data_IF_349669451510
#
_entry.id   IF_349669451510
#
_cell.length_a   1.000
_cell.length_b   1.000
_cell.length_c   1.000
_cell.angle_alpha   90.00
_cell.angle_beta   90.00
_cell.angle_gamma   90.00
#
_symmetry.space_group_name_H-M   'P 1'
#
loop_
_entity.id
_entity.type
_entity.pdbx_description
1 polymer ?
#
# COMPACT_ATOMS: atom_id res chain seq x y z
N UNK A 1 -77.79 -10.93 8.71
CA UNK A 1 -77.84 -9.96 7.80
C UNK A 1 -78.38 -10.26 6.19
N UNK A 2 -80.07 -10.42 5.85
CA UNK A 2 -80.04 -10.44 4.51
C UNK A 2 -79.52 -10.31 3.22
N UNK A 3 -79.68 -10.86 2.69
CA UNK A 3 -79.17 -10.99 1.12
C UNK A 3 -79.52 -9.78 0.49
N UNK A 4 -79.08 -9.15 -0.67
CA UNK A 4 -78.70 -9.49 -1.91
C UNK A 4 -80.30 -9.30 -2.93
N UNK A 5 -80.13 -7.75 -3.73
CA UNK A 5 -80.94 -8.11 -5.08
C UNK A 5 -80.24 -7.00 -5.98
N UNK A 6 -79.08 -7.22 -6.90
CA UNK A 6 -79.09 -6.31 -8.40
C UNK A 6 -80.13 -6.47 -8.93
N UNK A 7 -80.72 -4.91 -9.59
CA UNK A 7 -81.09 -4.74 -11.08
C UNK A 7 -80.18 -3.71 -11.70
N UNK A 8 -80.11 -3.61 -13.18
CA UNK A 8 -79.85 -3.12 -14.17
C UNK A 8 -80.66 -2.09 -14.53
N UNK A 9 -80.29 -0.84 -14.88
CA UNK A 9 -80.67 -0.09 -16.22
C UNK A 9 -79.43 0.83 -16.66
N UNK A 10 -79.61 0.33 -18.05
CA UNK A 10 -78.86 0.76 -19.19
C UNK A 10 -79.22 2.44 -20.15
N UNK A 11 -78.11 2.51 -20.62
CA UNK A 11 -78.43 3.47 -21.45
C UNK A 11 -77.93 5.02 -20.83
N UNK A 12 -77.20 5.80 -21.78
CA UNK A 12 -77.08 5.70 -23.43
C UNK A 12 -75.41 6.93 -23.54
N UNK A 13 -75.15 6.35 -24.60
CA UNK A 13 -73.84 6.49 -25.46
C UNK A 13 -73.54 8.30 -25.66
N UNK A 14 -72.82 8.58 -26.01
CA UNK A 14 -72.22 10.09 -26.25
C UNK A 14 -70.47 9.33 -26.84
N UNK A 15 -70.08 9.13 -27.80
CA UNK A 15 -68.89 9.24 -28.38
C UNK A 15 -68.03 10.84 -28.53
N UNK A 16 -67.04 11.07 -27.96
CA UNK A 16 -65.71 11.59 -28.85
C UNK A 16 -64.75 10.64 -29.09
N UNK A 17 -64.74 10.49 -30.01
CA UNK A 17 -63.80 9.99 -30.53
C UNK A 17 -62.62 11.11 -30.52
N UNK A 18 -61.49 10.98 -30.02
CA UNK A 18 -60.35 11.86 -30.55
C UNK A 18 -58.86 10.96 -30.55
N UNK A 19 -58.62 10.25 -31.43
CA UNK A 19 -57.49 9.80 -32.26
C UNK A 19 -56.38 10.74 -32.16
N UNK A 20 -55.45 10.20 -31.42
CA UNK A 20 -54.07 10.22 -32.07
C UNK A 20 -52.78 10.37 -30.94
N UNK A 21 -52.04 9.44 -30.64
CA UNK A 21 -50.46 10.13 -30.76
C UNK A 21 -50.14 10.01 -29.31
N UNK A 22 -49.70 8.91 -28.68
CA UNK A 22 -48.79 8.81 -27.32
C UNK A 22 -48.45 7.22 -27.24
N UNK A 23 -48.12 6.90 -27.82
CA UNK A 23 -47.10 5.41 -28.17
C UNK A 23 -46.14 5.65 -26.75
N UNK A 24 -46.32 5.08 -25.47
CA UNK A 24 -45.48 4.36 -24.86
C UNK A 24 -44.18 4.23 -25.01
N UNK A 25 -43.05 5.65 -24.74
CA UNK A 25 -41.90 5.41 -24.38
C UNK A 25 -41.78 5.93 -23.11
N UNK A 26 -42.38 4.81 -22.26
CA UNK A 26 -42.05 4.94 -20.72
C UNK A 26 -40.48 4.13 -20.48
N UNK A 27 -39.59 5.49 -21.03
CA UNK A 27 -37.94 4.92 -21.03
C UNK A 27 -38.02 4.42 -19.30
N UNK A 28 -37.62 3.18 -19.05
CA UNK A 28 -37.25 2.55 -17.79
C UNK A 28 -36.60 3.33 -17.22
N UNK A 29 -36.60 3.93 -16.03
CA UNK A 29 -34.91 4.98 -15.47
C UNK A 29 -34.56 3.66 -15.02
N UNK A 30 -33.32 3.40 -15.80
CA UNK A 30 -32.30 2.28 -15.54
C UNK A 30 -31.58 2.74 -14.15
N UNK A 31 -31.94 2.03 -13.13
CA UNK A 31 -31.01 2.83 -11.84
C UNK A 31 -29.92 2.01 -12.01
N UNK A 32 -29.09 3.32 -11.13
CA UNK A 32 -28.11 3.90 -11.58
C UNK A 32 -27.42 3.23 -10.54
N UNK A 33 -26.20 1.90 -11.04
CA UNK A 33 -25.63 1.19 -10.40
C UNK A 33 -24.40 2.13 -9.17
N UNK A 34 -24.32 1.84 -7.80
CA UNK A 34 -23.81 2.93 -6.87
C UNK A 34 -23.03 1.95 -6.36
N UNK A 35 -21.63 2.72 -6.69
CA UNK A 35 -20.15 1.51 -5.57
C UNK A 35 -19.92 2.67 -4.24
N UNK A 36 -19.93 1.58 -3.30
CA UNK A 36 -19.75 2.08 -2.11
C UNK A 36 -17.80 1.71 -2.03
N UNK A 37 -17.64 2.77 -1.88
CA UNK A 37 -15.86 2.82 -1.48
C UNK A 37 -15.72 3.50 -0.37
N UNK A 38 -14.70 2.57 0.78
CA UNK A 38 -14.14 2.70 1.43
C UNK A 38 -12.31 3.19 1.35
N UNK A 39 -12.33 4.47 1.66
CA UNK A 39 -10.88 5.17 1.92
C UNK A 39 -10.15 5.69 2.84
N UNK A 40 -9.15 5.79 3.22
CA UNK A 40 -8.57 6.38 4.39
C UNK A 40 -8.23 7.72 3.85
N UNK A 41 -8.10 8.42 4.36
CA UNK A 41 -8.24 10.37 4.43
C UNK A 41 -7.26 10.84 3.36
N UNK A 42 -5.86 10.73 3.61
CA UNK A 42 -4.98 10.67 2.53
C UNK A 42 -5.00 11.03 1.08
N UNK A 43 -5.36 9.39 1.34
CA UNK A 43 -6.04 8.86 -0.54
C UNK A 43 -7.51 9.70 -1.18
N UNK A 44 -8.12 10.10 -0.08
CA UNK A 44 -9.47 10.68 -0.67
C UNK A 44 -9.72 11.65 -1.81
N UNK A 45 -8.50 12.69 -1.92
CA UNK A 45 -8.46 13.55 -3.04
C UNK A 45 -7.96 12.59 -4.48
N UNK A 46 -7.33 11.27 -4.40
CA UNK A 46 -7.22 10.98 -5.41
C UNK A 46 -8.36 10.17 -5.92
N UNK A 47 -9.13 9.64 -5.24
CA UNK A 47 -10.20 8.78 -4.96
C UNK A 47 -11.62 9.55 -5.78
N UNK A 48 -11.10 10.53 -5.11
CA UNK A 48 -12.40 11.55 -5.67
C UNK A 48 -12.37 11.88 -7.29
N UNK A 49 -11.04 11.82 -7.25
CA UNK A 49 -11.00 12.27 -9.09
C UNK A 49 -11.44 11.15 -9.80
N UNK A 50 -11.13 9.86 -8.97
CA UNK A 50 -11.07 8.56 -10.23
C UNK A 50 -12.74 8.20 -9.60
N UNK A 51 -13.47 8.76 -8.82
CA UNK A 51 -15.06 8.71 -9.26
C UNK A 51 -15.50 9.77 -9.81
N UNK A 52 -15.13 10.87 -9.85
CA UNK A 52 -15.67 11.88 -11.02
C UNK A 52 -15.17 11.56 -12.26
N UNK A 53 -13.94 10.96 -12.53
CA UNK A 53 -13.65 10.18 -13.97
C UNK A 53 -14.55 9.43 -14.66
N UNK A 54 -14.97 7.83 -13.62
CA UNK A 54 -15.90 7.21 -13.93
C UNK A 54 -16.90 7.79 -14.19
N UNK A 55 -17.85 8.92 -13.44
CA UNK A 55 -18.93 8.79 -13.04
C UNK A 55 -19.48 9.57 -14.87
N UNK A 56 -18.34 10.16 -15.03
CA UNK A 56 -18.53 11.52 -15.85
C UNK A 56 -18.23 10.66 -17.45
N UNK A 57 -16.91 9.41 -17.07
CA UNK A 57 -17.70 8.72 -18.71
C UNK A 57 -18.64 7.56 -18.66
N UNK A 58 -19.24 7.37 -17.43
CA UNK A 58 -20.42 6.37 -17.07
C UNK A 58 -21.38 6.54 -16.94
N UNK A 59 -22.20 7.35 -17.38
CA UNK A 59 -23.84 7.98 -16.66
C UNK A 59 -24.96 7.19 -15.70
N UNK A 60 -23.81 5.92 -15.61
CA UNK A 60 -25.05 5.05 -15.37
C UNK A 60 -24.45 4.74 -14.02
N UNK A 61 -23.04 4.65 -13.26
CA UNK A 61 -22.45 4.87 -12.42
C UNK A 61 -22.42 5.65 -10.98
N UNK A 62 -22.27 5.53 -10.28
CA UNK A 62 -22.63 6.50 -9.07
C UNK A 62 -21.10 5.62 -8.20
N UNK A 63 -20.40 7.06 -7.85
CA UNK A 63 -19.62 6.26 -6.31
C UNK A 63 -19.88 6.98 -5.20
N UNK A 64 -19.87 6.32 -4.39
CA UNK A 64 -20.27 6.99 -2.57
C UNK A 64 -19.14 6.55 -2.00
N UNK A 65 -17.92 7.45 -1.52
CA UNK A 65 -17.07 7.71 -0.75
C UNK A 65 -17.48 7.58 0.63
N UNK A 66 -17.31 6.84 0.86
CA UNK A 66 -16.92 6.88 3.05
C UNK A 66 -15.57 6.89 3.05
N UNK A 67 -15.50 8.27 4.08
CA UNK A 67 -13.94 8.20 4.53
C UNK A 67 -13.59 7.62 5.77
N UNK A 68 -12.35 7.06 5.72
CA UNK A 68 -12.39 6.48 7.98
C UNK A 68 -11.48 7.60 7.96
N UNK A 69 -11.74 7.98 9.61
CA UNK A 69 -11.14 9.00 10.15
C UNK A 69 -9.85 8.77 10.40
N UNK A 70 -9.22 9.74 10.24
CA UNK A 70 -7.15 10.00 10.73
C UNK A 70 -6.89 9.03 11.63
N UNK A 71 -7.28 9.23 13.00
CA UNK A 71 -6.49 8.03 14.06
C UNK A 71 -7.57 8.79 15.34
N UNK A 72 -7.24 8.08 15.99
CA UNK A 72 -8.53 8.17 17.36
C UNK A 72 -9.31 7.04 17.44
N UNK A 73 -9.90 6.93 19.00
CA UNK A 73 -11.16 6.24 19.29
C UNK A 73 -11.95 6.10 18.26
N UNK A 74 -12.61 7.58 17.13
CA UNK A 74 -13.19 7.28 16.40
C UNK A 74 -13.01 6.72 15.17
N UNK A 75 -11.96 6.42 14.61
CA UNK A 75 -11.54 5.47 13.75
C UNK A 75 -11.43 3.93 14.16
N UNK A 76 -11.33 3.86 15.19
CA UNK A 76 -11.66 2.57 15.68
C UNK A 76 -13.05 2.34 15.59
N UNK A 77 -13.80 2.75 16.28
CA UNK A 77 -15.24 2.18 15.97
C UNK A 77 -15.79 2.76 14.51
N UNK A 78 -15.28 2.95 14.31
CA UNK A 78 -15.61 3.12 12.48
C UNK A 78 -15.12 1.65 11.90
N UNK A 79 -13.65 1.42 12.28
CA UNK A 79 -13.63 -0.11 11.83
C UNK A 79 -14.02 -1.04 12.36
N UNK A 80 -14.52 -0.92 13.23
CA UNK A 80 -15.15 -2.35 14.33
C UNK A 80 -16.84 -2.62 13.36
N UNK A 81 -16.90 -1.49 12.80
CA UNK A 81 -18.83 -1.24 12.23
C UNK A 81 -18.55 -2.07 10.95
N UNK A 82 -17.31 -1.77 10.23
CA UNK A 82 -17.10 -2.13 8.79
C UNK A 82 -16.43 -3.43 9.01
N UNK A 83 -15.84 -4.25 9.78
CA UNK A 83 -15.09 -5.42 10.35
C UNK A 83 -16.59 -5.95 10.32
N UNK A 84 -17.21 -6.09 11.35
CA UNK A 84 -18.76 -6.13 11.45
C UNK A 84 -19.65 -6.72 10.13
N UNK A 85 -19.92 -5.47 9.36
CA UNK A 85 -20.64 -5.45 8.57
C UNK A 85 -19.90 -6.75 6.95
N UNK A 86 -18.52 -6.57 6.97
CA UNK A 86 -17.78 -7.38 5.97
C UNK A 86 -17.96 -9.15 6.64
N UNK A 87 -17.87 -8.75 7.85
CA UNK A 87 -17.96 -10.49 8.04
C UNK A 87 -19.85 -10.89 7.74
N UNK A 88 -20.60 -10.30 7.92
CA UNK A 88 -21.88 -10.10 7.65
C UNK A 88 -22.77 -10.37 6.22
N UNK A 89 -21.37 -10.27 5.07
CA UNK A 89 -21.47 -10.64 3.78
C UNK A 89 -21.94 -9.36 3.30
N UNK A 90 -21.81 -7.78 3.79
CA UNK A 90 -22.37 -6.85 3.51
C UNK A 90 -21.06 -5.95 3.46
N UNK A 91 -20.18 -6.17 2.86
CA UNK A 91 -18.98 -5.26 2.95
C UNK A 91 -18.83 -4.25 1.86
N UNK A 92 -18.56 -3.11 1.73
CA UNK A 92 -18.00 -2.32 0.64
C UNK A 92 -17.65 -2.77 -0.51
N UNK A 93 -17.94 -2.12 -1.66
CA UNK A 93 -17.54 -2.52 -3.18
C UNK A 93 -16.10 -2.41 -3.34
N UNK A 94 -15.27 -1.47 -2.70
CA UNK A 94 -13.91 -1.06 -3.05
C UNK A 94 -13.40 -0.98 -1.88
N UNK A 95 -12.20 -0.80 -1.71
CA UNK A 95 -11.61 -0.88 -0.62
C UNK A 95 -10.40 0.11 -1.13
N UNK A 96 -9.84 0.97 -0.95
CA UNK A 96 -8.86 1.83 -0.85
C UNK A 96 -7.88 2.25 0.18
N UNK A 97 -7.22 1.10 0.53
CA UNK A 97 -6.49 1.32 1.96
C UNK A 97 -4.96 1.51 1.97
N UNK A 98 -4.22 2.67 2.71
CA UNK A 98 -2.64 3.25 3.29
C UNK A 98 -2.60 1.66 4.28
N UNK A 99 -1.07 1.64 4.20
CA UNK A 99 -0.26 0.98 5.16
C UNK A 99 0.42 2.30 5.25
N UNK A 100 1.13 2.15 6.96
CA UNK A 100 2.20 3.25 7.00
C UNK A 100 3.71 3.02 6.76
N UNK A 101 4.61 3.56 6.73
CA UNK A 101 6.28 3.34 6.66
C UNK A 101 6.99 2.64 8.38
N UNK A 102 7.60 1.87 7.87
CA UNK A 102 8.21 1.32 9.32
C UNK A 102 8.66 1.77 10.21
N UNK A 103 8.58 3.49 10.11
CA UNK A 103 9.45 3.97 11.47
C UNK A 103 8.43 5.03 12.14
N UNK A 104 6.70 5.13 11.89
CA UNK A 104 5.79 5.96 11.98
C UNK A 104 5.97 4.91 13.95
N UNK A 105 5.65 6.60 15.01
CA UNK A 105 5.55 5.75 16.74
C UNK A 105 4.25 5.96 16.64
N UNK A 106 3.61 5.90 16.06
CA UNK A 106 2.20 5.80 16.51
C UNK A 106 1.38 4.37 15.56
N UNK A 107 0.90 3.57 15.67
CA UNK A 107 0.12 2.60 14.67
C UNK A 107 -1.65 2.71 14.44
N UNK A 108 -1.81 3.44 13.15
CA UNK A 108 -3.27 3.48 13.02
C UNK A 108 -3.81 1.92 13.06
N UNK A 109 -5.21 2.37 13.23
CA UNK A 109 -6.09 0.78 13.67
C UNK A 109 -6.18 0.74 12.14
N UNK A 110 -6.19 -0.25 11.32
CA UNK A 110 -6.31 -0.30 10.04
C UNK A 110 -7.52 -1.49 9.65
N UNK A 111 -8.29 -1.05 8.66
CA UNK A 111 -9.51 -1.24 8.25
C UNK A 111 -9.17 -3.38 7.82
N UNK A 112 -8.30 -3.49 7.56
CA UNK A 112 -7.34 -4.87 6.95
C UNK A 112 -6.57 -4.96 7.92
N UNK A 113 -6.61 -5.47 9.08
CA UNK A 113 -4.89 -5.53 10.08
C UNK A 113 -4.16 -6.71 9.26
N UNK A 114 -4.60 -7.62 8.30
CA UNK A 114 -3.17 -8.38 8.20
C UNK A 114 -4.33 -9.07 6.55
N UNK A 115 -3.31 -7.78 5.44
CA UNK A 115 -4.44 -8.01 4.08
C UNK A 115 -4.06 -9.86 3.43
N UNK A 116 -3.17 -10.53 4.13
CA UNK A 116 -3.18 -12.50 3.60
C UNK A 116 -4.11 -12.44 4.63
N UNK A 117 -4.54 -12.22 5.35
CA UNK A 117 -5.87 -12.64 6.01
C UNK A 117 -7.06 -12.35 5.27
N UNK A 118 -7.25 -11.19 5.02
CA UNK A 118 -8.00 -10.67 4.50
C UNK A 118 -8.72 -11.55 2.79
N UNK A 119 -7.51 -11.73 2.31
CA UNK A 119 -7.51 -12.77 1.25
C UNK A 119 -8.12 -14.00 1.26
N UNK A 120 -7.24 -14.67 2.58
CA UNK A 120 -7.57 -15.83 2.74
C UNK A 120 -9.24 -16.38 3.31
N UNK A 121 -9.54 -14.86 3.94
CA UNK A 121 -10.76 -15.33 4.28
C UNK A 121 -12.15 -15.56 3.65
N UNK A 122 -12.16 -14.92 2.08
CA UNK A 122 -12.80 -15.05 1.38
C UNK A 122 -13.80 -13.58 1.56
N UNK A 123 -13.39 -12.34 2.40
CA UNK A 123 -13.61 -10.80 1.87
C UNK A 123 -13.42 -10.10 0.88
N UNK A 124 -12.00 -10.65 0.19
CA UNK A 124 -11.70 -9.98 -1.07
C UNK A 124 -12.76 -11.09 -2.47
N UNK A 125 -13.31 -10.26 -3.70
CA UNK A 125 -12.71 -11.33 -4.64
C UNK A 125 -11.20 -11.03 -5.64
N UNK A 126 -11.59 -12.56 -6.45
CA UNK A 126 -10.49 -12.52 -7.25
C UNK A 126 -10.20 -11.83 -7.81
N UNK A 127 -9.22 -11.40 -8.97
CA UNK A 127 -9.92 -10.27 -9.68
C UNK A 127 -9.01 -10.83 -11.09
N UNK A 128 -8.70 -11.84 -11.15
CA UNK A 128 -7.60 -12.51 -12.35
C UNK A 128 -8.58 -12.36 -13.99
N UNK A 129 -9.93 -12.80 -13.68
CA UNK A 129 -10.90 -12.55 -14.75
C UNK A 129 -10.68 -11.26 -15.22
N UNK A 130 -10.58 -9.83 -14.28
CA UNK A 130 -11.09 -8.44 -15.20
C UNK A 130 -9.41 -8.24 -15.71
N UNK A 131 -8.32 -8.95 -14.95
CA UNK A 131 -6.65 -8.83 -15.13
C UNK A 131 -6.63 -9.10 -16.53
N UNK A 132 -6.94 -10.64 -17.01
CA UNK A 132 -6.98 -11.46 -18.36
C UNK A 132 -7.12 -10.78 -19.46
N UNK A 133 -8.40 -9.89 -19.12
CA UNK A 133 -9.28 -8.92 -20.45
C UNK A 133 -8.58 -7.61 -20.37
N UNK A 134 -7.59 -7.24 -19.22
CA UNK A 134 -7.11 -5.44 -19.13
C UNK A 134 -5.24 -5.76 -19.83
N UNK A 135 -5.16 -5.09 -21.21
CA UNK A 135 -4.25 -4.55 -21.97
C UNK A 135 -3.24 -4.00 -21.56
N UNK A 136 -3.40 -3.38 -20.12
CA UNK A 136 -2.64 -2.44 -19.28
C UNK A 136 -1.61 -3.47 -19.14
N UNK A 137 -1.61 -4.92 -18.65
CA UNK A 137 -0.73 -5.87 -18.09
C UNK A 137 0.08 -6.41 -18.89
N UNK A 138 -0.60 -6.71 -19.90
CA UNK A 138 0.53 -7.25 -21.34
C UNK A 138 1.86 -5.83 -21.37
N UNK A 139 1.92 -5.06 -21.48
CA UNK A 139 2.83 -3.80 -21.76
C UNK A 139 3.10 -2.87 -20.41
N UNK A 140 2.86 -2.99 -19.26
CA UNK A 140 2.93 -2.22 -18.42
C UNK A 140 4.42 -2.34 -17.98
N UNK A 141 4.75 -1.27 -17.24
CA UNK A 141 6.16 -0.85 -16.77
C UNK A 141 5.87 -1.23 -15.19
N UNK A 142 5.29 -2.20 -14.41
CA UNK A 142 4.73 -2.65 -13.20
C UNK A 142 5.45 -3.12 -12.35
N UNK A 143 6.18 -3.36 -11.43
CA UNK A 143 7.27 -3.73 -10.66
C UNK A 143 5.95 -5.46 -9.95
N UNK A 144 6.48 -6.28 -10.83
CA UNK A 144 5.83 -7.70 -10.58
C UNK A 144 5.98 -8.29 -9.13
N UNK A 145 7.04 -7.54 -8.48
CA UNK A 145 7.22 -8.61 -6.70
C UNK A 145 6.02 -7.52 -6.06
N UNK A 146 5.39 -6.18 -6.51
CA UNK A 146 4.33 -5.75 -5.64
C UNK A 146 3.28 -6.39 -5.99
N UNK A 147 2.89 -6.84 -7.34
CA UNK A 147 1.20 -7.83 -7.99
C UNK A 147 1.59 -8.73 -6.99
N UNK A 148 2.89 -9.67 -6.82
CA UNK A 148 2.81 -10.90 -6.27
C UNK A 148 2.36 -10.88 -4.81
N UNK A 149 2.73 -9.63 -4.33
CA UNK A 149 2.34 -9.83 -2.51
C UNK A 149 0.48 -9.49 -2.34
N UNK A 150 0.21 -9.18 -3.73
CA UNK A 150 -1.32 -8.89 -3.41
C UNK A 150 -2.33 -10.46 -3.97
N UNK A 151 -1.14 -11.84 -3.63
CA UNK A 151 -1.28 -12.92 -3.93
C UNK A 151 -1.91 -14.04 -2.99
N UNK A 152 -2.96 -14.65 -3.27
CA UNK A 152 -2.70 -15.81 -2.12
C UNK A 152 -3.84 -16.70 -3.31
N UNK A 153 -2.89 -18.14 -2.67
CA UNK A 153 -3.67 -19.18 -3.44
C UNK A 153 -3.61 -19.54 -5.25
N UNK A 154 -2.19 -18.47 -5.63
CA UNK A 154 -2.38 -18.78 -6.78
C UNK A 154 -3.71 -17.70 -7.45
N UNK A 155 -4.36 -17.02 -7.00
CA UNK A 155 -5.00 -15.61 -7.14
C UNK A 155 -4.68 -14.50 -6.93
N UNK A 156 -5.42 -13.26 -7.86
CA UNK A 156 -5.31 -11.70 -7.25
C UNK A 156 -6.15 -11.20 -6.62
N UNK A 157 -6.24 -10.92 -5.53
CA UNK A 157 -6.83 -10.23 -4.79
C UNK A 157 -6.53 -8.72 -4.50
N UNK A 158 -5.48 -8.44 -4.20
CA UNK A 158 -4.91 -6.92 -3.73
C UNK A 158 -4.56 -6.57 -5.10
N UNK A 159 -4.47 -4.82 -5.74
CA UNK A 159 -3.66 -4.53 -6.34
C UNK A 159 -2.47 -3.13 -5.64
N UNK A 160 -1.56 -3.37 -5.41
CA UNK A 160 -0.71 -2.42 -4.51
C UNK A 160 -0.39 -1.25 -5.68
N UNK A 161 -0.55 -0.08 -4.77
CA UNK A 161 -0.87 1.31 -5.79
C UNK A 161 0.23 1.73 -5.62
N UNK A 162 0.88 1.98 -4.69
CA UNK A 162 2.34 2.53 -3.71
C UNK A 162 3.16 1.80 -2.82
N UNK A 163 4.28 2.24 -3.12
CA UNK A 163 4.91 0.97 -1.95
C UNK A 163 6.34 2.28 -1.01
N UNK A 164 6.67 1.99 -0.43
CA UNK A 164 7.92 2.02 0.51
C UNK A 164 8.88 1.27 0.84
N UNK A 165 10.18 1.83 0.38
CA UNK A 165 11.64 1.39 0.78
C UNK A 165 12.52 2.20 1.02
N UNK A 166 13.66 1.79 1.12
CA UNK A 166 14.65 2.33 1.87
C UNK A 166 15.71 2.53 1.02
N UNK A 167 16.88 3.22 0.36
CA UNK A 167 17.63 3.69 0.19
C UNK A 167 18.90 4.37 0.77
N UNK A 168 20.20 4.05 0.63
CA UNK A 168 21.66 4.68 0.21
C UNK A 168 21.43 5.58 -0.68
N UNK A 169 21.31 6.64 -0.31
CA UNK A 169 21.86 7.57 -0.95
C UNK A 169 23.35 8.42 -1.00
N UNK A 170 24.00 8.56 -1.93
CA UNK A 170 25.61 8.75 -1.81
C UNK A 170 25.56 10.06 -3.44
N UNK A 171 26.70 10.98 -2.67
CA UNK A 171 27.03 12.05 -3.45
C UNK A 171 27.85 11.75 -4.39
N UNK A 172 28.04 12.30 -5.65
CA UNK A 172 29.02 12.53 -6.62
C UNK A 172 30.30 12.10 -6.44
N UNK A 173 31.19 10.92 -6.28
CA UNK A 173 33.10 11.01 -6.10
C UNK A 173 32.88 10.20 -4.59
N UNK A 174 32.10 9.70 -4.19
CA UNK A 174 32.09 8.72 -2.71
C UNK A 174 32.19 7.11 -3.80
N UNK A 175 33.02 6.30 -2.89
CA UNK A 175 32.34 4.87 -3.59
C UNK A 175 31.92 4.13 -2.94
N UNK A 176 31.30 3.29 -4.10
CA UNK A 176 29.85 2.87 -3.76
C UNK A 176 29.89 1.63 -2.58
N UNK A 177 29.00 1.24 -2.11
CA UNK A 177 28.73 0.21 -0.78
C UNK A 177 29.32 -1.04 -1.61
N UNK A 178 29.77 -1.86 -1.51
CA UNK A 178 30.00 -3.38 -1.49
C UNK A 178 29.91 -4.29 -0.83
N UNK A 179 29.06 -5.75 -1.21
CA UNK A 179 28.40 -6.51 -0.99
C UNK A 179 26.73 -6.41 -0.98
N UNK A 180 26.17 -7.72 -0.76
CA UNK A 180 24.68 -8.05 -1.23
C UNK A 180 23.83 -8.07 -0.16
N UNK A 181 24.75 -8.02 1.11
CA UNK A 181 23.72 -8.77 2.70
C UNK A 181 23.90 -6.91 3.58
N UNK A 182 23.06 -6.86 4.50
CA UNK A 182 23.33 -5.72 5.51
C UNK A 182 24.27 -6.22 6.63
N UNK A 183 24.74 -7.44 6.52
CA UNK A 183 26.20 -7.97 7.08
C UNK A 183 26.72 -7.10 6.42
N UNK A 184 27.40 -7.42 5.58
CA UNK A 184 28.81 -6.99 5.04
C UNK A 184 28.79 -5.38 4.77
N UNK A 185 27.67 -4.69 4.47
CA UNK A 185 27.16 -3.48 4.40
C UNK A 185 27.93 -3.02 6.04
N UNK A 186 27.44 -3.73 7.25
CA UNK A 186 27.84 -3.06 8.31
C UNK A 186 28.98 -3.28 8.56
N UNK A 187 30.01 -3.80 8.27
CA UNK A 187 31.25 -4.04 8.52
C UNK A 187 32.16 -3.51 7.73
N UNK A 188 31.61 -3.27 6.36
CA UNK A 188 32.17 -2.03 5.72
C UNK A 188 32.05 -0.76 5.89
N UNK A 189 30.89 -0.42 7.02
CA UNK A 189 31.23 1.23 7.41
C UNK A 189 31.87 1.03 8.79
N UNK A 190 31.98 -0.31 9.63
CA UNK A 190 33.10 -0.05 10.55
C UNK A 190 34.50 0.06 10.36
N UNK A 191 34.48 -1.00 9.20
CA UNK A 191 36.21 -0.57 8.86
C UNK A 191 36.16 0.59 8.36
N UNK A 192 35.29 1.47 7.49
CA UNK A 192 35.55 2.87 6.98
C UNK A 192 36.24 3.96 7.81
N UNK A 193 37.08 4.34 6.88
CA UNK A 193 37.87 5.80 7.94
C UNK A 193 36.49 6.78 7.32
N UNK A 194 35.41 6.65 6.90
CA UNK A 194 34.65 7.52 6.42
C UNK A 194 33.48 7.71 7.80
N UNK A 195 33.52 8.92 8.39
CA UNK A 195 32.76 8.73 9.67
C UNK A 195 30.99 9.44 8.95
N UNK A 196 31.09 10.01 7.35
CA UNK A 196 29.58 10.13 6.80
C UNK A 196 28.63 8.78 6.47
N UNK A 197 29.74 7.80 5.94
CA UNK A 197 29.09 6.62 6.15
C UNK A 197 29.26 5.76 7.36
N UNK A 198 29.85 5.87 8.70
CA UNK A 198 29.25 5.42 9.73
C UNK A 198 28.03 5.69 10.06
N UNK A 199 28.08 7.36 10.43
CA UNK A 199 26.65 8.47 10.63
C UNK A 199 25.51 8.00 10.35
N UNK A 200 25.56 7.92 8.61
CA UNK A 200 24.65 7.07 7.91
C UNK A 200 24.21 5.54 8.43
N UNK A 201 25.15 4.45 8.66
CA UNK A 201 24.85 3.02 9.21
C UNK A 201 24.63 3.00 10.61
N UNK A 202 24.12 4.36 11.60
CA UNK A 202 24.18 4.45 12.66
C UNK A 202 22.79 4.59 13.03
N UNK A 203 22.03 5.27 11.35
CA UNK A 203 20.65 5.26 11.21
C UNK A 203 19.86 4.05 10.48
N UNK A 204 20.51 3.24 10.15
CA UNK A 204 19.85 1.77 9.78
C UNK A 204 18.56 1.25 10.53
N UNK A 205 18.39 1.30 11.71
CA UNK A 205 17.60 1.02 12.97
C UNK A 205 16.29 1.66 12.01
N UNK A 206 15.87 2.85 11.19
CA UNK A 206 14.90 2.91 10.71
C UNK A 206 14.27 1.99 9.70
N UNK A 207 14.92 1.01 9.45
CA UNK A 207 14.29 -0.03 8.38
C UNK A 207 14.41 -1.42 9.56
N UNK A 208 14.44 -1.03 10.34
CA UNK A 208 14.54 -2.45 11.68
C UNK A 208 12.98 -3.70 11.27
N UNK A 209 11.75 -3.21 10.46
CA UNK A 209 11.26 -4.63 9.81
C UNK A 209 11.23 -5.02 8.73
N UNK A 210 12.55 -4.67 8.22
CA UNK A 210 12.81 -4.98 6.93
C UNK A 210 14.29 -5.46 6.64
N UNK A 211 14.94 -5.47 8.05
CA UNK A 211 16.02 -6.31 8.09
C UNK A 211 16.32 -7.99 7.75
N UNK A 212 14.89 -8.90 8.11
CA UNK A 212 14.21 -10.10 7.54
C UNK A 212 13.47 -10.23 7.19
N UNK A 213 13.33 -10.07 5.42
CA UNK A 213 12.03 -10.44 4.89
C UNK A 213 11.91 -11.42 3.86
N UNK A 214 11.09 -12.29 3.32
CA UNK A 214 9.91 -12.81 4.25
C UNK A 214 10.06 -12.81 5.24
N UNK A 215 9.46 -12.49 6.14
CA UNK A 215 9.77 -13.11 7.62
C UNK A 215 8.17 -14.16 7.99
N UNK A 216 7.59 -14.11 7.01
CA UNK A 216 6.35 -15.56 7.11
C UNK A 216 6.06 -15.92 5.78
N UNK A 217 5.45 -16.89 5.46
CA UNK A 217 5.13 -17.68 4.47
C UNK A 217 3.18 -18.21 4.63
N UNK A 218 2.34 -17.27 4.49
CA UNK A 218 1.10 -17.62 4.77
C UNK A 218 0.37 -18.39 3.94
N UNK A 219 0.89 -18.81 2.58
CA UNK A 219 0.15 -19.85 2.21
C UNK A 219 0.39 -21.56 2.78
N UNK A 220 1.92 -21.63 3.42
CA UNK A 220 2.39 -22.77 3.99
C UNK A 220 1.86 -22.76 5.96
N UNK A 221 1.25 -21.24 6.05
CA UNK A 221 1.56 -20.84 7.45
C UNK A 221 3.02 -21.24 8.16
N UNK A 222 4.13 -20.94 7.81
CA UNK A 222 5.41 -20.81 8.46
C UNK A 222 5.69 -19.56 8.46
N UNK A 223 6.43 -19.38 9.84
CA UNK A 223 7.61 -18.48 10.13
C UNK A 223 8.97 -18.79 9.88
N UNK A 224 9.57 -18.08 9.11
CA UNK A 224 10.74 -17.49 8.61
C UNK A 224 11.28 -16.80 9.46
N UNK A 225 10.74 -15.97 10.19
CA UNK A 225 11.73 -14.92 10.63
C UNK A 225 12.41 -16.15 11.65
N UNK A 226 14.18 -15.91 11.87
CA UNK A 226 15.25 -16.83 12.37
C UNK A 226 15.06 -16.24 13.38
N UNK A 227 14.81 -16.10 15.02
CA UNK A 227 14.97 -15.49 16.25
C UNK A 227 16.24 -15.26 16.74
N UNK A 228 17.25 -16.52 16.46
CA UNK A 228 18.64 -16.54 16.59
C UNK A 228 19.90 -15.79 15.86
N UNK A 229 19.68 -15.64 14.50
CA UNK A 229 20.23 -15.19 13.24
C UNK A 229 19.69 -13.78 13.80
N UNK A 230 18.70 -13.14 13.70
CA UNK A 230 18.13 -11.67 13.91
C UNK A 230 18.79 -11.44 15.13
N UNK A 231 18.59 -11.85 16.34
CA UNK A 231 19.78 -11.70 17.37
C UNK A 231 21.32 -11.37 17.42
N UNK A 232 21.89 -12.03 16.59
CA UNK A 232 23.49 -12.02 16.12
C UNK A 232 23.38 -10.85 15.65
N UNK A 233 22.56 -10.72 14.62
CA UNK A 233 23.01 -9.09 13.85
C UNK A 233 22.65 -8.19 14.47
N UNK A 234 21.60 -7.85 15.30
CA UNK A 234 21.46 -6.65 16.22
C UNK A 234 22.76 -6.76 17.17
N UNK A 235 22.93 -7.65 17.77
CA UNK A 235 24.83 -7.17 18.54
C UNK A 235 25.56 -6.52 17.73
N UNK A 236 25.58 -7.10 16.84
CA UNK A 236 26.74 -6.85 15.71
C UNK A 236 26.42 -5.21 15.55
N UNK A 237 25.14 -4.81 14.94
CA UNK A 237 24.91 -3.31 14.81
C UNK A 237 25.38 -2.79 16.30
N UNK A 238 24.82 -3.08 17.61
CA UNK A 238 24.74 -2.74 18.69
C UNK A 238 26.12 -2.66 19.02
N UNK A 239 27.27 -3.43 18.88
CA UNK A 239 28.57 -2.94 18.63
C UNK A 239 29.19 -1.85 17.64
N UNK A 240 28.71 -2.09 16.84
CA UNK A 240 28.81 -1.10 15.57
C UNK A 240 28.47 0.26 16.55
N UNK A 241 27.51 0.43 17.06
CA UNK A 241 26.77 1.76 17.16
C UNK A 241 27.41 2.38 18.93
N UNK A 242 27.98 1.24 19.74
CA UNK A 242 28.83 1.77 21.01
C UNK A 242 30.49 2.59 20.25
N UNK A 243 30.92 1.71 19.40
CA UNK A 243 32.26 1.87 18.56
C UNK A 243 32.15 3.11 17.97
N UNK A 244 30.89 3.53 17.72
CA UNK A 244 30.97 4.94 16.86
C UNK A 244 30.43 6.08 17.79
N UNK A 245 30.16 5.93 19.55
CA UNK A 245 29.18 6.51 19.81
C UNK A 245 30.42 8.63 20.04
N UNK A 246 31.79 8.29 20.22
CA UNK A 246 32.43 9.38 20.14
C UNK A 246 32.75 9.77 19.05
N UNK A 247 32.33 9.40 17.67
CA UNK A 247 32.08 10.19 16.94
C UNK A 247 30.75 11.10 16.19
N UNK A 248 29.52 10.92 17.27
CA UNK A 248 28.78 11.89 17.14
C UNK A 248 28.60 13.73 16.97
N UNK A 249 29.75 14.21 17.51
CA UNK A 249 30.10 15.34 17.72
C UNK A 249 30.63 16.21 16.23
N UNK A 250 31.25 15.33 15.47
CA UNK A 250 31.70 15.42 13.95
C UNK A 250 30.50 15.26 12.76
N UNK A 251 29.73 16.02 12.59
CA UNK A 251 28.78 16.06 11.19
C UNK A 251 29.57 16.38 9.85
N UNK A 252 28.77 15.59 8.97
CA UNK A 252 29.29 16.19 7.68
C UNK A 252 28.72 15.23 6.99
N UNK A 253 28.57 15.72 5.77
CA UNK A 253 27.62 15.61 4.57
C UNK A 253 28.30 14.56 3.14
N UNK A 254 27.58 13.53 2.97
CA UNK A 254 28.09 12.62 1.78
C UNK A 254 27.06 11.43 1.66
N UNK A 255 26.74 10.21 2.80
CA UNK A 255 25.65 9.44 2.49
C UNK A 255 24.45 10.08 3.37
N UNK A 256 23.39 9.73 2.81
CA UNK A 256 22.16 9.56 3.72
C UNK A 256 21.08 8.38 3.62
N UNK A 257 20.62 7.72 4.68
CA UNK A 257 19.56 6.98 4.49
C UNK A 257 18.22 7.45 4.40
N UNK A 258 17.12 7.40 3.08
CA UNK A 258 16.20 7.73 3.30
C UNK A 258 15.25 6.83 2.35
N UNK A 259 14.13 6.98 3.28
CA UNK A 259 13.02 6.31 2.16
C UNK A 259 12.84 7.20 0.73
N UNK A 260 12.92 6.37 -0.30
CA UNK A 260 12.90 7.00 -1.27
C UNK A 260 11.93 8.20 -1.83
N UNK A 261 10.78 8.79 -1.30
CA UNK A 261 9.59 9.31 -1.31
C UNK A 261 10.69 10.95 -0.54
N UNK A 262 11.98 10.66 -0.07
CA UNK A 262 12.42 11.97 0.86
C UNK A 262 13.64 12.25 0.51
N UNK A 263 13.75 11.42 -1.14
CA UNK A 263 15.22 11.50 -1.44
C UNK A 263 15.46 12.81 -1.86
N UNK A 264 16.79 13.14 -1.72
CA UNK A 264 16.87 14.44 -2.33
C UNK A 264 17.34 14.76 -4.23
N UNK A 265 16.77 15.73 -4.51
CA UNK A 265 17.63 15.92 -5.82
C UNK A 265 18.50 16.22 -6.44
N UNK A 266 19.48 16.44 -5.93
CA UNK A 266 21.08 16.56 -5.99
C UNK A 266 21.44 15.61 -7.56
N UNK A 267 21.83 16.57 -8.29
CA UNK A 267 22.85 16.33 -9.86
C UNK A 267 23.62 15.05 -9.41
N UNK A 268 23.67 14.11 -10.04
CA UNK A 268 24.91 12.58 -9.83
C UNK A 268 24.75 12.27 -8.46
N UNK A 269 23.55 12.14 -8.02
CA UNK A 269 23.48 11.25 -6.68
C UNK A 269 22.86 9.71 -6.69
N UNK A 270 23.47 9.03 -6.66
CA UNK A 270 23.35 7.57 -6.73
C UNK A 270 22.66 7.03 -5.63
N UNK A 271 21.97 5.67 -6.05
CA UNK A 271 21.22 5.30 -5.09
C UNK A 271 21.17 3.73 -5.21
N UNK A 272 21.08 3.22 -4.13
CA UNK A 272 21.37 1.62 -3.19
C UNK A 272 20.18 1.38 -2.83
N UNK A 273 19.22 0.66 -3.23
CA UNK A 273 18.32 -0.45 -2.06
C UNK A 273 19.28 -1.05 -1.06
N UNK A 274 18.95 -0.65 0.60
CA UNK A 274 19.06 -1.81 1.25
C UNK A 274 18.93 -2.98 1.34
N UNK A 275 19.85 -3.99 1.50
CA UNK A 275 19.18 -5.26 0.97
C UNK A 275 19.13 -5.66 2.91
N UNK A 276 18.68 -6.58 3.00
CA UNK A 276 18.40 -7.28 4.07
C UNK A 276 19.41 -7.83 4.66
N UNK A 277 19.10 -9.07 5.86
CA UNK A 277 20.42 -9.49 6.47
C UNK A 277 20.98 -10.94 5.50
N UNK A 278 19.87 -11.47 4.79
CA UNK A 278 20.10 -12.48 3.62
C UNK A 278 20.55 -11.77 2.54
N UNK A 279 20.19 -10.59 2.26
CA UNK A 279 20.38 -10.24 0.84
C UNK A 279 19.43 -9.50 -0.52
N UNK A 280 18.21 -10.00 0.40
CA UNK A 280 17.26 -9.36 -0.60
C UNK A 280 16.75 -8.13 -0.45
N UNK A 281 16.55 -7.66 -1.76
CA UNK A 281 16.18 -5.90 -1.85
C UNK A 281 14.44 -5.92 -1.52
N UNK A 282 14.18 -5.45 -0.57
CA UNK A 282 12.84 -5.41 0.09
C UNK A 282 11.81 -4.00 0.11
N UNK A 283 11.00 -3.97 0.39
CA UNK A 283 9.79 -3.10 -0.05
C UNK A 283 8.57 -3.55 0.58
N UNK A 284 7.64 -2.41 1.08
CA UNK A 284 6.17 -3.07 1.91
C UNK A 284 5.59 -1.91 0.66
N UNK A 285 4.76 -2.45 0.94
CA UNK A 285 3.19 -1.86 0.32
C UNK A 285 2.85 -0.33 0.87
N UNK A 286 2.74 0.84 0.23
CA UNK A 286 2.12 1.76 0.89
C UNK A 286 0.77 2.36 1.17
N UNK A 287 0.17 1.56 -0.86
CA UNK A 287 -1.31 1.68 -0.65
C UNK A 287 -1.67 0.99 -1.49
N UNK A 288 -3.07 0.28 -1.58
CA UNK A 288 -4.00 -0.44 -2.27
C UNK A 288 -4.68 -0.84 -2.62
N UNK A 289 -4.98 -1.25 -3.56
CA UNK A 289 -6.76 -1.18 -4.38
C UNK A 289 -7.44 -2.50 -4.14
N UNK A 290 -8.43 -3.40 -3.25
CA UNK A 290 -8.88 -4.37 -3.44
C UNK A 290 -10.75 -4.48 -3.71
N UNK A 291 -11.22 -5.41 -4.38
CA UNK A 291 -12.82 -5.37 -4.48
C UNK A 291 -13.22 -6.66 -3.57
N UNK A 292 -14.21 -6.12 -2.92
CA UNK A 292 -15.31 -6.91 -1.91
C UNK A 292 -15.90 -7.80 -2.95
N UNK A 293 -16.26 -9.35 -1.75
CA UNK A 293 -16.53 -10.48 -2.87
C UNK A 293 -18.22 -10.04 -2.49
N UNK A 294 -18.25 -9.39 -1.58
CA UNK A 294 -19.89 -8.70 -1.48
C UNK A 294 -20.38 -7.73 -2.69
N UNK A 295 -19.65 -7.58 -3.56
CA UNK A 295 -19.76 -6.44 -4.57
C UNK A 295 -20.57 -6.95 -5.67
N UNK A 296 -21.60 -7.11 -6.36
CA UNK A 296 -22.32 -6.90 -7.48
C UNK A 296 -21.81 -6.16 -8.90
N UNK A 297 -21.31 -5.67 -8.23
CA UNK A 297 -20.43 -4.81 -9.58
C UNK A 297 -18.54 -4.88 -8.94
N UNK A 298 -18.18 -5.81 -9.74
CA UNK A 298 -16.44 -6.39 -9.56
C UNK A 298 -15.75 -5.31 -10.63
N UNK A 299 -16.41 -5.55 -12.01
CA UNK A 299 -15.70 -5.25 -12.89
C UNK A 299 -15.75 -3.50 -12.97
N UNK A 300 -16.27 -2.90 -12.49
CA UNK A 300 -16.69 -1.36 -12.18
C UNK A 300 -15.81 -1.29 -11.06
N UNK A 301 -15.74 -1.91 -10.09
CA UNK A 301 -14.83 -1.59 -8.82
C UNK A 301 -13.04 -2.07 -9.54
N UNK A 302 -13.22 -2.98 -9.95
CA UNK A 302 -11.90 -3.30 -10.71
C UNK A 302 -11.02 -1.78 -11.66
N UNK A 303 -12.09 -1.25 -12.20
CA UNK A 303 -12.10 -0.19 -13.17
C UNK A 303 -11.65 0.78 -12.43
N UNK A 304 -12.34 1.35 -11.54
CA UNK A 304 -11.98 2.64 -10.27
C UNK A 304 -10.34 2.27 -9.56
N UNK A 305 -10.40 0.95 -9.16
CA UNK A 305 -9.13 1.14 -8.79
C UNK A 305 -7.76 1.09 -10.13
N UNK A 306 -7.79 0.57 -11.07
CA UNK A 306 -7.14 1.07 -12.23
C UNK A 306 -7.03 2.38 -12.78
N UNK A 307 -8.13 3.23 -12.71
CA UNK A 307 -7.70 4.49 -13.15
C UNK A 307 -6.83 5.49 -11.69
N UNK A 308 -6.60 4.69 -10.71
CA UNK A 308 -5.57 5.37 -9.55
C UNK A 308 -4.15 4.72 -10.12
N UNK A 309 -4.09 3.48 -10.75
CA UNK A 309 -2.80 2.50 -11.15
C UNK A 309 -2.23 3.27 -12.38
N UNK A 310 -3.08 3.96 -13.19
CA UNK A 310 -2.37 4.10 -14.75
C UNK A 310 -2.98 5.20 -15.19
N UNK A 311 -2.27 5.41 -16.63
CA UNK A 311 -2.69 6.79 -17.55
C UNK A 311 -3.66 6.75 -17.93
N UNK A 312 -5.05 6.28 -18.07
CA UNK A 312 -5.27 6.15 -18.77
C UNK A 312 -6.63 7.43 -18.68
N UNK A 313 -6.97 7.95 -18.01
CA UNK A 313 -7.41 9.40 -18.00
C UNK A 313 -6.71 10.36 -18.67
N UNK A 314 -5.03 10.49 -18.37
CA UNK A 314 -4.36 11.08 -19.26
C UNK A 314 -4.44 10.91 -20.90
N UNK A 315 -4.81 9.83 -21.32
CA UNK A 315 -4.75 9.10 -22.71
C UNK A 315 -6.29 9.29 -22.69
N UNK A 316 -7.50 9.14 -22.27
CA UNK A 316 -8.42 9.92 -22.47
C UNK A 316 -8.61 11.07 -22.72
N UNK A 317 -8.12 11.96 -21.89
CA UNK A 317 -8.41 13.31 -21.99
C UNK A 317 -7.58 14.15 -23.17
N UNK A 318 -6.25 13.27 -23.66
CA UNK A 318 -5.49 13.71 -24.61
C UNK A 318 -6.21 13.33 -26.62
N UNK A 319 -6.87 12.06 -26.59
CA UNK A 319 -7.66 11.45 -27.44
C UNK A 319 -9.17 12.30 -27.53
N UNK A 320 -9.59 12.47 -26.45
CA UNK A 320 -11.13 13.17 -26.55
C UNK A 320 -10.71 14.76 -26.49
N UNK A 321 -10.02 15.52 -26.33
CA UNK A 321 -9.39 16.77 -25.50
C UNK A 321 -10.66 17.54 -24.74
N UNK A 322 -11.31 16.52 -23.97
CA UNK A 322 -12.08 16.86 -23.08
C UNK A 322 -11.32 17.49 -21.09
N UNK A 323 -11.67 19.01 -20.89
CA UNK A 323 -11.08 19.54 -20.63
C UNK A 323 -11.45 19.65 -19.19
N UNK A 324 -12.75 18.62 -18.49
CA UNK A 324 -13.61 19.11 -17.20
C UNK A 324 -13.51 17.47 -16.78
N UNK A 325 -12.71 16.77 -17.01
CA UNK A 325 -12.36 15.68 -16.73
C UNK A 325 -11.35 15.45 -15.81
N UNK A 326 -10.55 14.68 -14.44
CA UNK A 326 -9.64 14.63 -13.55
C UNK A 326 -8.57 13.87 -14.61
N UNK A 327 -7.18 14.25 -13.97
CA UNK A 327 -6.26 13.53 -14.67
C UNK A 327 -5.90 12.85 -13.23
N UNK A 328 -5.28 11.76 -13.62
CA UNK A 328 -4.88 10.60 -12.85
C UNK A 328 -3.14 10.18 -13.70
N UNK A 329 -1.85 9.92 -13.09
CA UNK A 329 -1.03 9.71 -13.40
C UNK A 329 -0.45 8.32 -13.37
N UNK A 330 -1.19 7.65 -12.70
CA UNK A 330 -0.67 6.26 -11.87
C UNK A 330 -0.37 6.35 -10.62
N UNK A 331 -0.16 7.17 -10.27
CA UNK A 331 1.00 7.82 -8.75
C UNK A 331 -0.09 8.36 -7.59
N UNK A 332 -0.36 8.05 -6.18
CA UNK A 332 -1.37 8.75 -5.18
C UNK A 332 0.05 9.32 -4.45
N UNK A 333 -0.45 10.93 -4.03
CA UNK A 333 -0.11 11.65 -3.22
C UNK A 333 0.03 11.18 -2.01
N UNK A 334 1.18 11.12 -1.27
CA UNK A 334 1.38 11.12 0.22
C UNK A 334 1.76 9.76 0.56
N UNK A 335 1.05 8.35 -0.22
CA UNK A 335 1.63 7.10 0.40
C UNK A 335 2.30 6.50 -0.07
N UNK A 336 3.71 7.23 -0.28
CA UNK A 336 4.83 6.22 -1.33
C UNK A 336 5.23 6.52 -2.71
N UNK A 337 6.04 5.66 -3.30
CA UNK A 337 6.65 5.97 -4.72
C UNK A 337 5.63 5.41 -5.45
N UNK A 338 5.41 5.30 -6.76
CA UNK A 338 4.62 4.83 -7.82
C UNK A 338 5.37 3.35 -8.14
N UNK A 339 4.63 2.19 -8.20
CA UNK A 339 5.06 1.47 -8.51
C UNK A 339 5.13 0.62 -10.62
N UNK A 340 5.31 1.79 -10.99
CA UNK A 340 5.50 2.15 -12.77
C UNK A 340 6.89 3.06 -13.02
N UNK A 341 7.44 2.51 -13.80
CA UNK A 341 8.64 3.38 -14.34
C UNK A 341 7.82 4.56 -14.93
N UNK A 342 7.10 4.65 -15.73
CA UNK A 342 6.52 5.88 -16.19
C UNK A 342 5.88 6.78 -15.23
N UNK A 343 4.93 6.47 -14.58
CA UNK A 343 4.49 7.10 -13.00
C UNK A 343 5.42 7.63 -12.08
N UNK A 344 6.87 6.65 -12.09
CA UNK A 344 8.12 7.52 -11.25
C UNK A 344 8.35 9.02 -12.33
N UNK A 345 8.52 9.07 -13.01
CA UNK A 345 9.15 9.89 -14.47
C UNK A 345 8.15 11.33 -14.43
N UNK A 346 7.14 11.03 -13.92
CA UNK A 346 5.99 11.79 -13.82
C UNK A 346 5.83 12.17 -12.32
N UNK A 347 6.66 11.62 -11.75
CA UNK A 347 6.45 12.04 -10.10
C UNK A 347 7.89 12.95 -9.79
N UNK A 348 8.74 12.08 -10.03
CA UNK A 348 9.94 12.99 -10.47
C UNK A 348 10.00 13.92 -11.44
N UNK A 349 9.57 14.61 -11.96
CA UNK A 349 9.14 15.38 -13.15
C UNK A 349 10.22 16.92 -12.42
N UNK A 350 10.35 16.83 -11.37
CA UNK A 350 11.33 18.17 -11.24
C UNK A 350 12.73 17.96 -10.78
N UNK A 351 13.07 16.41 -10.62
CA UNK A 351 14.32 15.98 -9.95
C UNK A 351 15.18 16.43 -11.25
N UNK A 352 16.63 15.80 -11.20
CA UNK A 352 17.84 15.86 -11.97
C UNK A 352 17.28 14.24 -12.68
N UNK A 353 17.39 14.23 -14.14
CA UNK A 353 17.09 12.93 -14.92
C UNK A 353 17.76 11.93 -14.06
N UNK A 354 18.68 12.16 -13.98
CA UNK A 354 20.07 10.69 -13.59
C UNK A 354 19.22 10.27 -12.24
N UNK A 355 18.80 11.19 -11.07
CA UNK A 355 18.25 10.87 -9.67
C UNK A 355 17.31 10.12 -10.27
N UNK A 356 16.48 11.02 -11.10
CA UNK A 356 15.01 9.96 -11.19
C UNK A 356 15.08 8.42 -12.24
N UNK A 357 16.08 8.14 -13.01
CA UNK A 357 16.60 6.97 -13.26
C UNK A 357 16.96 6.06 -12.04
N UNK A 358 17.82 6.21 -11.32
CA UNK A 358 18.53 5.43 -10.05
C UNK A 358 17.14 4.97 -9.52
N UNK A 359 16.06 6.23 -9.31
CA UNK A 359 14.55 5.77 -8.81
C UNK A 359 13.93 4.70 -9.08
N UNK A 360 13.65 4.32 -11.30
CA UNK A 360 13.34 3.61 -11.64
C UNK A 360 14.24 2.10 -11.91
N UNK A 361 15.76 2.23 -11.22
CA UNK A 361 16.57 1.18 -11.09
C UNK A 361 16.29 0.05 -10.09
N UNK A 362 15.97 0.86 -9.19
CA UNK A 362 15.77 0.85 -7.48
C UNK A 362 14.50 0.54 -7.73
N UNK A 363 13.44 0.67 -7.94
CA UNK A 363 11.87 0.18 -8.48
C UNK A 363 12.43 -1.09 -8.96
N UNK A 364 13.19 -1.21 -10.08
CA UNK A 364 13.47 -3.46 -11.13
C UNK A 364 13.97 -3.62 -10.39
N UNK A 365 14.73 -3.54 -9.06
CA UNK A 365 15.56 -3.77 -8.29
C UNK A 365 14.89 -5.01 -7.21
N UNK A 366 13.87 -4.26 -6.30
CA UNK A 366 13.26 -4.90 -6.21
C UNK A 366 12.10 -6.27 -5.83
N UNK A 367 12.66 -7.22 -5.36
CA UNK A 367 12.32 -8.64 -5.64
C UNK A 367 11.27 -9.37 -3.97
N UNK A 368 11.34 -8.80 -2.87
CA UNK A 368 10.53 -8.69 -2.46
C UNK A 368 9.59 -8.17 -1.79
N UNK A 369 8.59 -8.42 -1.12
CA UNK A 369 7.18 -6.97 -1.25
C UNK A 369 6.78 -7.74 0.24
N UNK A 370 6.38 -6.67 1.14
CA UNK A 370 5.26 -7.36 1.98
C UNK A 370 4.49 -6.19 2.20
N UNK A 371 3.60 -6.85 3.45
CA UNK A 371 2.02 -5.47 3.57
C UNK A 371 3.11 -5.65 5.11
N UNK A 372 2.98 -4.44 5.92
CA UNK A 372 3.36 -3.70 7.28
C UNK A 372 2.32 -4.58 8.30
N UNK A 373 2.81 -5.09 9.40
CA UNK A 373 2.22 -5.61 10.36
C UNK A 373 2.50 -5.21 11.84
N UNK A 374 1.78 -5.39 12.54
CA UNK A 374 2.36 -5.48 14.18
C UNK A 374 3.90 -5.93 14.32
N UNK A 375 4.05 -6.91 13.55
CA UNK A 375 5.37 -7.66 13.94
C UNK A 375 6.56 -6.57 13.53
N UNK A 376 6.38 -6.10 12.37
CA UNK A 376 7.78 -4.73 12.08
C UNK A 376 7.71 -3.80 12.40
N UNK A 377 6.27 -3.12 12.70
CA UNK A 377 6.59 -2.02 13.82
C UNK A 377 6.68 -2.16 15.47
N UNK A 378 6.99 -3.60 16.18
CA UNK A 378 7.59 -3.97 17.30
C UNK A 378 8.70 -3.92 17.01
N UNK A 379 9.88 -4.79 15.86
CA UNK A 379 10.89 -4.73 15.71
C UNK A 379 11.62 -3.03 15.92
N UNK A 380 10.66 -1.92 15.15
CA UNK A 380 11.41 -0.58 14.93
C UNK A 380 10.78 -0.04 15.89
N UNK A 381 9.82 -0.25 16.97
CA UNK A 381 9.43 0.57 18.51
C UNK A 381 11.05 0.01 19.55
N UNK A 382 10.62 -1.38 19.54
CA UNK A 382 11.99 -1.69 20.20
C UNK A 382 13.16 -1.85 20.33
N UNK A 383 13.51 -1.62 18.93
CA UNK A 383 14.70 -0.66 18.58
C UNK A 383 15.17 0.38 19.03
N UNK A 384 14.12 0.96 18.63
CA UNK A 384 14.22 2.25 19.16
C UNK A 384 14.31 2.89 20.21
N UNK A 385 13.59 2.12 21.32
CA UNK A 385 13.72 2.09 22.94
C UNK A 385 15.40 1.72 23.09
N UNK A 386 15.78 0.93 22.22
CA UNK A 386 16.83 -0.39 22.56
C UNK A 386 18.10 1.17 22.57
N UNK A 387 18.08 1.80 21.19
CA UNK A 387 19.34 2.98 21.34
C UNK A 387 19.27 3.97 23.03
N UNK A 388 18.36 3.92 23.07
CA UNK A 388 18.52 4.98 24.28
C UNK A 388 19.19 4.00 25.54
N UNK A 389 18.57 2.60 25.74
CA UNK A 389 18.38 1.77 27.23
C UNK A 389 19.97 1.85 27.16
N UNK A 390 21.10 1.60 25.96
CA UNK A 390 22.01 0.90 26.19
C UNK A 390 22.83 1.35 26.95
N UNK A 391 22.62 3.19 27.10
CA UNK A 391 22.94 4.01 28.18
C UNK A 391 22.88 3.71 29.56
N UNK A 392 21.71 2.47 30.09
CA UNK A 392 21.75 2.63 31.67
C UNK A 392 22.26 1.71 32.01
N UNK A 393 23.28 1.70 32.87
CA UNK A 393 24.35 0.45 33.54
C UNK A 393 23.26 -0.65 33.68
N UNK A 394 22.04 -0.66 34.27
CA UNK A 394 20.95 -1.65 35.06
C UNK A 394 20.42 -2.52 33.70
N UNK A 395 20.49 -2.22 32.82
CA UNK A 395 20.11 -3.02 31.38
C UNK A 395 20.71 -4.23 30.95
N UNK A 396 20.41 -5.29 31.22
CA UNK A 396 20.60 -6.18 30.12
C UNK A 396 19.96 -6.52 28.95
N UNK A 397 21.55 -6.15 28.21
CA UNK A 397 21.01 -5.81 26.65
C UNK A 397 21.05 -7.06 25.70
N UNK A 398 21.76 -8.33 26.31
CA UNK A 398 21.19 -9.75 25.21
C UNK A 398 19.93 -10.12 25.80
N UNK A 399 19.34 -9.82 27.22
CA UNK A 399 18.06 -9.74 27.65
C UNK A 399 17.22 -9.65 26.69
N UNK A 400 17.20 -8.02 26.46
CA UNK A 400 16.17 -7.26 26.02
C UNK A 400 16.31 -7.90 24.34
N UNK A 401 17.05 -7.84 23.54
CA UNK A 401 17.63 -8.42 22.29
C UNK A 401 16.87 -9.57 22.05
N UNK A 402 16.80 -10.70 23.25
CA UNK A 402 15.88 -12.00 23.26
C UNK A 402 14.94 -11.82 23.59
N UNK A 403 14.18 -10.79 24.37
CA UNK A 403 12.85 -10.58 24.34
C UNK A 403 11.71 -10.02 23.49
N UNK A 404 13.01 -9.15 22.87
CA UNK A 404 12.18 -8.37 21.34
C UNK A 404 12.17 -9.92 20.03
N UNK A 405 13.19 -10.17 20.07
CA UNK A 405 13.05 -11.45 19.06
C UNK A 405 11.90 -12.49 19.42
N UNK A 406 11.86 -13.04 20.66
CA UNK A 406 10.89 -13.63 21.19
C UNK A 406 9.25 -13.20 21.16
N UNK A 407 9.14 -11.89 21.53
CA UNK A 407 8.17 -11.05 20.82
C UNK A 407 7.54 -11.25 19.78
N UNK A 408 8.46 -10.89 18.49
CA UNK A 408 7.93 -10.34 17.17
C UNK A 408 7.95 -11.64 16.55
N UNK A 409 8.59 -12.93 17.00
CA UNK A 409 8.10 -14.44 16.33
C UNK A 409 7.11 -14.81 16.91
N UNK A 410 6.19 -14.30 17.99
CA UNK A 410 4.93 -15.21 18.93
C UNK A 410 4.22 -13.94 18.21
N UNK A 411 4.26 -13.14 17.71
CA UNK A 411 3.00 -11.94 17.12
C UNK A 411 3.49 -12.79 15.21
N UNK A 412 4.39 -13.14 14.35
CA UNK A 412 4.09 -13.61 13.15
C UNK A 412 3.49 -14.94 13.47
N UNK A 413 3.59 -15.85 14.35
CA UNK A 413 3.31 -16.80 14.85
C UNK A 413 1.96 -16.54 14.62
N UNK A 414 1.27 -15.96 15.58
CA UNK A 414 -0.06 -15.80 15.62
C UNK A 414 -0.63 -15.65 14.32
N UNK A 415 -0.36 -14.88 13.45
CA UNK A 415 -0.66 -14.01 12.32
C UNK A 415 -0.56 -15.16 11.41
N UNK A 416 -0.27 -16.12 11.49
CA UNK A 416 -0.05 -17.42 10.40
C UNK A 416 -1.42 -18.51 11.06
N UNK A 417 -1.20 -18.63 12.47
CA UNK A 417 -2.01 -19.44 12.95
C UNK A 417 -3.56 -19.09 13.24
N UNK A 418 -4.26 -17.96 12.79
CA UNK A 418 -5.82 -17.68 12.52
C UNK A 418 -5.89 -17.68 11.13
#
# INVERSE_FOLDING_TARGET
MRERKRFRKATAMVCLVSLAAGFSGCGEKEEKKTLRVITDQRLYDKVDMAARFMEGIHSRIRVEIQTLPGEGPERETEIEKLRTEIMAGKGPDVYLLESDQDNIAEVRSYLLENPYQAMQSGALAPLDEYMEGDTYWENSTYNEAFLKAGRFDGRQYIIPLSGYWFVLAQKSGIDEMEGDTLWEWIEQAEASSDIQQKMAFRGIWQGAGRWMQPAVDYENQEVFFDKEEWKEFVKQWVSFLESTDAMIEESGSGFSLNFIESVGYEPGTTLRLIPDMNGHKVASVGSYGAVGMSSDYKEESYELIMLLLNERTRKYKEEKHDRELPVLDGWIDFSGAPLQENAVQNWMSSADEHVAQEVVECLREIENVYFMTEAEWNLYTELSALIFDRYEPSIQMEQKISEIADTTWNIYKKLVSE
#
